data_IF_600699542140
#
_entry.id   IF_600699542140
#
_cell.length_a   1.000
_cell.length_b   1.000
_cell.length_c   1.000
_cell.angle_alpha   90.00
_cell.angle_beta   90.00
_cell.angle_gamma   90.00
#
_symmetry.space_group_name_H-M   'P 1'
#
loop_
_entity.id
_entity.type
_entity.pdbx_description
1 polymer ?
#
# COMPACT_ATOMS: atom_id res chain seq x y z
N UNK A 1 -12.29 28.38 15.52
CA UNK A 1 -12.76 27.17 15.48
C UNK A 1 -12.11 26.30 14.23
N UNK A 2 -12.42 26.55 13.35
CA UNK A 2 -12.65 26.07 12.32
C UNK A 2 -11.13 25.77 11.69
N UNK A 3 -9.78 26.15 11.90
CA UNK A 3 -8.86 26.18 11.37
C UNK A 3 -8.22 24.79 12.87
N UNK A 4 -8.38 24.89 13.49
CA UNK A 4 -8.34 23.77 14.77
C UNK A 4 -8.88 22.24 14.56
N UNK A 5 -10.21 22.51 13.68
CA UNK A 5 -10.68 20.90 13.25
C UNK A 5 -10.33 20.77 11.69
N UNK A 6 -9.46 21.99 11.14
CA UNK A 6 -8.73 21.16 9.76
C UNK A 6 -7.54 20.40 10.21
N UNK A 7 -6.77 21.32 11.13
CA UNK A 7 -5.59 20.77 11.55
C UNK A 7 -5.61 19.40 12.64
N UNK A 8 -6.65 18.71 12.80
CA UNK A 8 -6.75 17.59 13.40
C UNK A 8 -7.13 16.67 12.30
N UNK A 9 -8.15 16.77 11.40
CA UNK A 9 -8.43 16.08 9.88
C UNK A 9 -6.99 15.97 9.01
N UNK A 10 -6.59 16.90 9.26
CA UNK A 10 -4.94 16.76 8.43
C UNK A 10 -4.07 15.73 9.21
N UNK A 11 -3.78 15.90 10.44
CA UNK A 11 -3.03 15.16 11.62
C UNK A 11 -3.83 13.53 11.15
N UNK A 12 -5.27 13.48 11.24
CA UNK A 12 -5.59 12.06 11.16
C UNK A 12 -5.62 11.27 10.04
N UNK A 13 -5.64 12.59 8.99
CA UNK A 13 -5.01 11.91 7.27
C UNK A 13 -3.26 11.53 7.39
N UNK A 14 -2.36 12.04 8.02
CA UNK A 14 -1.19 11.75 8.19
C UNK A 14 -0.74 10.56 9.13
N UNK A 15 -1.65 10.33 10.22
CA UNK A 15 -1.92 9.52 10.78
C UNK A 15 -2.30 7.69 10.64
N UNK A 16 -3.46 7.92 9.66
CA UNK A 16 -4.19 7.03 8.94
C UNK A 16 -2.85 6.11 7.92
N UNK A 17 -2.22 7.09 7.25
CA UNK A 17 -0.91 7.00 6.26
C UNK A 17 0.24 5.48 7.07
N UNK A 18 0.38 5.91 8.20
CA UNK A 18 0.72 4.42 9.24
C UNK A 18 0.15 3.31 8.89
N UNK A 19 -0.90 3.31 8.44
CA UNK A 19 -1.48 1.48 8.04
C UNK A 19 -1.22 0.95 7.12
N UNK A 20 -0.54 1.99 5.98
CA UNK A 20 0.73 0.87 5.47
C UNK A 20 1.52 0.07 6.26
N UNK A 21 2.09 0.34 7.32
CA UNK A 21 3.01 -0.48 8.29
C UNK A 21 2.05 -1.64 8.14
N UNK A 22 0.40 -1.88 7.91
CA UNK A 22 -0.21 -2.94 8.78
C UNK A 22 -0.59 -3.41 7.66
N UNK A 23 0.06 -2.92 6.01
CA UNK A 23 -0.50 -3.50 5.04
C UNK A 23 -1.68 -3.40 4.22
N UNK A 24 -2.33 -2.18 5.40
CA UNK A 24 -3.62 -2.30 5.22
C UNK A 24 -4.28 -1.02 3.93
N UNK A 25 -5.31 -0.87 3.14
CA UNK A 25 -5.32 0.57 2.44
C UNK A 25 -5.63 2.08 2.84
N UNK A 26 -4.99 2.06 3.30
CA UNK A 26 -4.78 3.52 3.93
C UNK A 26 -4.94 4.74 3.23
N UNK A 27 -4.84 4.64 1.79
CA UNK A 27 -5.04 5.67 0.49
C UNK A 27 -6.42 5.74 0.55
N UNK A 28 -7.31 4.94 0.61
CA UNK A 28 -8.81 5.01 0.74
C UNK A 28 -9.06 4.89 2.25
N UNK A 29 -8.25 5.33 3.07
CA UNK A 29 -9.34 5.97 4.74
C UNK A 29 -8.73 6.97 4.55
N UNK A 30 -7.78 7.75 4.16
CA UNK A 30 -7.41 9.11 3.30
C UNK A 30 -8.76 9.85 3.00
N UNK A 31 -8.75 9.21 1.56
CA UNK A 31 -10.22 10.02 0.99
C UNK A 31 -11.39 9.37 1.32
N UNK A 32 -11.51 8.54 2.39
CA UNK A 32 -13.05 8.56 3.29
C UNK A 32 -12.79 9.87 4.49
N UNK A 33 -11.90 10.04 4.73
CA UNK A 33 -11.24 11.45 5.67
C UNK A 33 -11.95 12.36 4.60
N UNK A 34 -11.34 12.96 3.59
CA UNK A 34 -11.31 13.84 2.72
C UNK A 34 -13.19 14.12 2.50
N UNK A 35 -13.81 12.74 2.03
CA UNK A 35 -15.30 12.80 2.24
C UNK A 35 -15.56 13.42 3.13
N UNK A 36 -15.48 12.80 4.01
CA UNK A 36 -15.83 13.31 5.69
C UNK A 36 -15.83 14.86 5.11
N UNK A 37 -14.97 15.70 5.76
CA UNK A 37 -14.31 17.24 5.30
C UNK A 37 -15.52 17.59 4.69
N UNK A 38 -15.56 16.88 3.39
CA UNK A 38 -16.52 18.20 2.35
C UNK A 38 -17.68 17.93 3.05
N UNK A 39 -18.25 16.53 3.48
CA UNK A 39 -19.54 16.63 4.17
C UNK A 39 -20.35 17.28 5.23
N UNK A 40 -19.23 17.30 6.48
CA UNK A 40 -19.04 18.34 7.07
C UNK A 40 -18.75 19.55 6.65
N UNK A 41 -18.15 20.20 6.05
CA UNK A 41 -17.84 21.81 6.02
C UNK A 41 -17.56 21.94 4.56
N UNK A 42 -19.29 21.62 4.11
CA UNK A 42 -19.70 22.04 2.83
C UNK A 42 -19.08 23.67 1.91
N UNK A 43 -19.05 24.50 3.09
CA UNK A 43 -18.53 25.80 2.73
C UNK A 43 -17.22 26.38 2.63
N UNK A 44 -16.37 25.34 3.22
CA UNK A 44 -15.08 25.40 3.01
C UNK A 44 -13.93 24.55 1.96
N UNK A 45 -15.26 23.65 1.74
CA UNK A 45 -14.65 22.25 0.80
C UNK A 45 -15.20 22.63 -0.35
N UNK A 46 -15.36 23.91 -1.32
CA UNK A 46 -15.39 24.31 -2.26
C UNK A 46 -14.51 24.02 -3.51
N UNK A 47 -13.51 23.90 -3.32
CA UNK A 47 -12.66 23.11 -4.30
C UNK A 47 -12.62 21.96 -4.36
N UNK A 48 -13.35 20.62 -3.41
CA UNK A 48 -13.46 19.50 -3.28
C UNK A 48 -14.94 18.97 -4.15
N UNK A 49 -14.48 19.28 -5.51
CA UNK A 49 -16.10 18.73 -6.10
C UNK A 49 -15.74 17.08 -6.74
N UNK A 50 -16.82 16.48 -7.50
CA UNK A 50 -16.45 15.58 -8.15
C UNK A 50 -15.06 15.32 -8.68
N UNK A 51 -14.28 16.28 -9.32
CA UNK A 51 -13.49 16.31 -10.29
C UNK A 51 -12.28 15.53 -9.22
N UNK A 52 -12.34 16.73 -7.99
CA UNK A 52 -11.24 16.20 -7.32
C UNK A 52 -10.97 14.85 -6.54
N UNK A 53 -11.90 14.00 -6.36
CA UNK A 53 -12.45 13.06 -6.37
C UNK A 53 -12.24 11.96 -6.76
N UNK A 54 -12.44 12.15 -8.12
CA UNK A 54 -12.17 11.56 -9.19
C UNK A 54 -10.74 11.00 -9.49
N UNK A 55 -9.91 12.74 -9.06
CA UNK A 55 -8.59 12.60 -9.79
C UNK A 55 -8.05 11.94 -8.10
N UNK A 56 -8.42 12.03 -6.84
CA UNK A 56 -8.00 11.54 -5.93
C UNK A 56 -8.53 10.46 -5.66
N UNK A 57 -9.67 9.72 -5.82
CA UNK A 57 -9.65 8.25 -6.22
C UNK A 57 -9.05 7.36 -7.33
N UNK A 58 -8.39 8.03 -8.55
CA UNK A 58 -7.52 7.75 -9.27
C UNK A 58 -6.08 7.56 -9.04
N UNK A 59 -5.72 8.51 -7.73
CA UNK A 59 -4.16 8.47 -7.11
C UNK A 59 -4.37 6.60 -6.21
N UNK A 60 -5.48 7.12 -5.09
CA UNK A 60 -5.39 5.94 -4.45
C UNK A 60 -4.97 4.65 -4.99
N UNK A 61 -6.31 4.17 -6.71
CA UNK A 61 -6.05 3.55 -7.44
C UNK A 61 -4.87 2.96 -7.98
N UNK A 62 -4.32 4.17 -8.49
CA UNK A 62 -3.19 3.85 -9.05
C UNK A 62 -1.57 3.29 -7.82
N UNK A 63 -1.85 3.80 -7.31
CA UNK A 63 -0.80 3.35 -5.68
C UNK A 63 -1.10 1.83 -5.49
N UNK A 64 -2.35 0.83 -5.36
CA UNK A 64 -2.62 -0.15 -5.19
C UNK A 64 -2.06 -0.98 -6.31
N UNK A 65 -2.10 -0.39 -7.77
CA UNK A 65 -1.84 -0.88 -9.39
C UNK A 65 -0.38 -0.85 -9.22
N UNK A 66 0.18 0.28 -9.22
CA UNK A 66 1.91 0.50 -8.78
C UNK A 66 2.05 -0.78 -7.59
N UNK A 67 2.04 -1.02 -6.65
CA UNK A 67 2.17 -1.99 -5.74
C UNK A 67 2.59 -2.92 -6.62
N UNK A 68 1.29 -3.32 -6.76
CA UNK A 68 0.92 -4.87 -7.54
C UNK A 68 2.03 -5.38 -8.80
N UNK A 69 1.64 -4.39 -9.57
CA UNK A 69 2.67 -3.74 -10.84
C UNK A 69 4.52 -3.54 -10.40
N UNK A 70 4.99 -3.47 -9.27
CA UNK A 70 6.14 -3.18 -8.67
C UNK A 70 6.78 -4.36 -8.26
N UNK A 71 5.71 -5.17 -7.75
CA UNK A 71 5.93 -6.72 -6.51
C UNK A 71 6.18 -7.56 -8.02
N UNK A 72 5.34 -7.58 -9.39
CA UNK A 72 5.51 -8.43 -10.33
C UNK A 72 6.73 -8.28 -11.43
N UNK A 73 6.78 -6.69 -11.25
CA UNK A 73 8.02 -7.06 -12.41
C UNK A 73 10.00 -7.17 -11.34
N UNK A 74 9.47 -6.43 -10.43
CA UNK A 74 10.45 -6.70 -9.20
C UNK A 74 10.49 -8.31 -9.39
N UNK A 75 9.84 -9.62 -8.78
CA UNK A 75 9.74 -10.90 -8.97
C UNK A 75 10.44 -11.49 -10.66
N UNK A 76 9.65 -10.78 -11.61
CA UNK A 76 10.20 -11.58 -13.20
C UNK A 76 11.93 -10.82 -13.55
N UNK A 77 12.20 -9.55 -13.08
CA UNK A 77 13.52 -8.87 -13.35
C UNK A 77 14.73 -10.08 -11.98
N UNK A 78 14.33 -10.54 -11.31
CA UNK A 78 15.02 -11.49 -10.64
C UNK A 78 15.00 -13.41 -11.11
N UNK A 79 14.03 -13.07 -12.63
CA UNK A 79 13.71 -14.92 -12.57
C UNK A 79 12.58 -15.62 -12.70
N UNK A 80 11.97 -14.53 -11.82
CA UNK A 80 10.62 -15.68 -11.04
C UNK A 80 9.58 -16.52 -12.33
N UNK A 81 8.91 -17.34 -12.01
CA UNK A 81 8.07 -17.43 -12.94
C UNK A 81 6.64 -17.08 -12.90
N UNK A 82 5.45 -17.07 -13.74
CA UNK A 82 4.00 -16.70 -13.42
C UNK A 82 3.76 -17.40 -12.02
N UNK A 83 3.87 -18.81 -11.64
CA UNK A 83 3.46 -19.31 -10.79
C UNK A 83 4.40 -18.80 -9.30
N UNK A 84 5.58 -18.86 -9.64
CA UNK A 84 6.64 -18.56 -8.24
C UNK A 84 5.74 -16.77 -7.78
N UNK A 85 5.51 -15.86 -9.01
CA UNK A 85 4.51 -14.62 -8.76
C UNK A 85 3.25 -14.77 -7.89
N UNK A 86 2.44 -15.27 -8.50
CA UNK A 86 1.56 -15.78 -7.69
C UNK A 86 1.46 -16.43 -6.50
N UNK A 87 2.70 -17.13 -5.93
CA UNK A 87 3.04 -17.80 -5.03
C UNK A 87 3.85 -16.62 -4.07
N UNK A 88 4.16 -15.76 -4.56
CA UNK A 88 4.95 -14.52 -3.87
C UNK A 88 3.64 -14.01 -3.62
N UNK A 89 2.79 -13.19 -4.17
CA UNK A 89 1.72 -12.85 -3.86
C UNK A 89 0.42 -13.18 -2.73
N UNK A 90 0.31 -14.93 -3.13
CA UNK A 90 -0.40 -15.02 -1.89
C UNK A 90 0.33 -15.07 -0.86
N UNK A 91 1.47 -15.88 -0.67
CA UNK A 91 2.34 -15.51 0.39
C UNK A 91 2.44 -14.47 0.84
N UNK A 92 2.52 -13.37 0.41
CA UNK A 92 2.49 -12.05 1.57
C UNK A 92 0.97 -11.80 1.92
N UNK A 93 0.11 -12.13 1.44
CA UNK A 93 -0.97 -11.59 1.96
C UNK A 93 -1.24 -13.02 3.30
N UNK A 94 -1.10 -14.11 3.20
CA UNK A 94 -1.23 -14.87 4.26
C UNK A 94 -0.43 -14.59 5.38
N UNK A 95 1.08 -14.40 4.52
CA UNK A 95 2.23 -14.22 5.42
C UNK A 95 1.93 -12.67 6.49
N UNK A 96 1.22 -11.72 5.74
CA UNK A 96 0.57 -10.71 6.75
C UNK A 96 -0.28 -10.77 7.71
N UNK A 97 -1.18 -11.51 7.75
CA UNK A 97 -2.51 -12.02 8.00
C UNK A 97 -1.80 -12.67 9.42
N UNK A 98 -1.33 -13.80 8.76
CA UNK A 98 0.18 -14.17 10.26
C UNK A 98 0.79 -13.66 10.99
N UNK A 99 1.53 -12.49 10.15
CA UNK A 99 2.06 -11.66 11.17
C UNK A 99 1.30 -10.52 11.99
N UNK A 100 -0.23 -10.16 11.65
CA UNK A 100 -0.59 -9.49 12.38
C UNK A 100 -0.77 -9.07 13.95
N UNK A 101 -1.04 -10.26 14.67
CA UNK A 101 -1.19 -10.67 16.25
C UNK A 101 -0.09 -10.47 16.71
N UNK A 102 1.18 -10.20 15.70
CA UNK A 102 2.41 -9.91 16.67
C UNK A 102 2.56 -8.23 16.81
N UNK A 103 3.72 -8.10 17.56
CA UNK A 103 3.95 -6.46 17.89
C UNK A 103 3.00 -5.26 17.45
N UNK A 104 2.11 -5.50 18.01
CA UNK A 104 0.63 -4.77 17.74
C UNK A 104 0.42 -4.31 16.65
N UNK A 105 0.41 -5.92 15.63
CA UNK A 105 0.45 -5.04 14.31
C UNK A 105 1.12 -4.87 13.01
N UNK A 106 2.79 -4.50 13.48
CA UNK A 106 3.77 -4.28 13.13
C UNK A 106 4.08 -5.73 12.31
N UNK A 107 3.93 -6.78 12.44
CA UNK A 107 4.47 -8.10 11.95
C UNK A 107 3.55 -8.21 10.97
N UNK A 108 2.59 -7.94 10.52
CA UNK A 108 1.79 -7.87 9.12
C UNK A 108 3.19 -7.26 8.18
N UNK A 109 3.85 -5.91 7.97
CA UNK A 109 5.14 -5.78 7.41
C UNK A 109 5.71 -6.93 7.38
N UNK A 110 6.19 -7.58 8.37
CA UNK A 110 7.44 -8.21 8.41
C UNK A 110 6.75 -9.66 7.39
N UNK A 111 5.57 -10.50 8.11
CA UNK A 111 5.05 -11.22 7.44
C UNK A 111 4.12 -11.31 6.20
N UNK A 112 3.95 -9.72 5.34
CA UNK A 112 4.19 -9.53 4.08
C UNK A 112 5.07 -9.98 3.27
N UNK A 113 6.62 -9.75 3.86
CA UNK A 113 7.89 -9.33 3.18
C UNK A 113 8.35 -10.99 2.71
N UNK A 114 8.52 -11.18 4.33
CA UNK A 114 8.62 -12.72 4.33
C UNK A 114 7.63 -13.86 3.70
N UNK A 115 6.73 -13.11 3.72
CA UNK A 115 5.58 -14.24 2.84
C UNK A 115 5.75 -14.31 1.73
N UNK A 116 6.09 -12.98 1.16
CA UNK A 116 6.08 -13.27 -0.52
C UNK A 116 7.65 -13.43 -1.14
N UNK A 117 8.84 -13.41 0.02
CA UNK A 117 9.36 -14.05 -0.37
C UNK A 117 9.31 -16.05 -0.18
N UNK A 118 9.04 -16.53 0.84
CA UNK A 118 8.86 -17.57 1.37
C UNK A 118 7.73 -18.29 0.35
N UNK A 119 6.82 -17.42 -0.23
CA UNK A 119 5.77 -18.10 -1.07
C UNK A 119 5.98 -18.10 -2.17
N UNK A 120 7.08 -17.16 -2.68
CA UNK A 120 7.84 -17.44 -3.90
C UNK A 120 8.45 -18.51 -4.35
N UNK A 121 9.65 -18.74 -3.11
CA UNK A 121 10.61 -20.20 -2.96
C UNK A 121 9.79 -21.30 -2.73
N UNK A 122 8.84 -21.50 -1.94
CA UNK A 122 7.93 -22.88 -1.86
C UNK A 122 7.29 -22.93 -3.65
N UNK A 123 6.84 -22.45 -4.02
CA UNK A 123 6.44 -22.33 -5.28
C UNK A 123 7.59 -22.91 -6.37
N UNK A 124 8.61 -21.93 -6.36
CA UNK A 124 9.86 -22.43 -7.65
C UNK A 124 10.03 -23.37 -7.53
N UNK A 125 10.21 -24.32 -6.00
CA UNK A 125 10.97 -25.10 -5.75
C UNK A 125 10.31 -26.41 -5.69
N UNK A 126 8.82 -26.07 -5.84
CA UNK A 126 7.60 -27.35 -6.24
C UNK A 126 7.80 -27.27 -8.04
N UNK A 127 8.01 -26.83 -8.31
CA UNK A 127 8.19 -26.35 -9.89
C UNK A 127 9.27 -26.79 -10.73
N UNK A 128 10.18 -27.32 -9.51
CA UNK A 128 11.47 -28.36 -10.05
C UNK A 128 12.73 -27.58 -10.31
N UNK A 129 13.15 -26.02 -10.12
CA UNK A 129 14.04 -25.19 -10.33
C UNK A 129 15.26 -25.66 -9.38
N UNK A 130 16.25 -25.38 -9.45
CA UNK A 130 17.35 -25.30 -8.89
C UNK A 130 17.04 -24.40 -7.54
N UNK A 131 17.83 -24.70 -6.31
CA UNK A 131 17.30 -23.67 -5.07
C UNK A 131 18.23 -22.39 -5.23
N UNK A 132 19.26 -22.44 -5.70
CA UNK A 132 19.57 -20.95 -6.04
C UNK A 132 19.10 -19.87 -6.62
N UNK A 133 18.20 -20.70 -7.80
CA UNK A 133 17.90 -20.08 -8.85
C UNK A 133 16.16 -19.35 -8.19
N UNK A 134 15.87 -20.44 -7.47
CA UNK A 134 14.64 -20.16 -6.65
C UNK A 134 15.06 -19.16 -5.37
N UNK A 135 15.87 -19.08 -5.12
CA UNK A 135 16.10 -18.11 -3.97
C UNK A 135 16.55 -17.05 -4.63
N UNK A 136 17.13 -16.60 -5.98
CA UNK A 136 16.70 -15.46 -6.49
C UNK A 136 15.91 -15.14 -6.65
N UNK A 137 14.88 -16.05 -7.58
CA UNK A 137 13.84 -15.25 -7.20
C UNK A 137 12.75 -14.94 -6.74
N UNK A 138 13.00 -15.31 -5.20
CA UNK A 138 12.28 -15.30 -4.05
C UNK A 138 12.91 -14.05 -3.46
N UNK A 139 13.65 -13.27 -4.04
CA UNK A 139 14.52 -12.13 -2.95
C UNK A 139 13.76 -10.96 -4.47
N UNK A 140 13.61 -11.54 -5.56
CA UNK A 140 12.93 -10.36 -6.47
C UNK A 140 11.37 -10.00 -5.93
N UNK A 141 11.03 -11.03 -5.38
CA UNK A 141 9.37 -11.12 -4.50
C UNK A 141 9.29 -10.16 -3.74
N UNK A 142 10.37 -10.11 -2.47
CA UNK A 142 10.52 -9.66 -1.24
C UNK A 142 11.00 -8.06 -1.65
N UNK A 143 12.09 -7.76 -3.06
CA UNK A 143 11.79 -6.49 -2.93
C UNK A 143 11.05 -5.97 -3.81
N UNK A 144 10.11 -6.63 -4.55
CA UNK A 144 9.45 -6.46 -5.33
C UNK A 144 8.08 -5.77 -4.52
N UNK A 145 7.37 -6.38 -3.40
CA UNK A 145 6.87 -5.86 -2.67
C UNK A 145 7.32 -4.92 -1.61
N UNK A 146 8.57 -4.80 -0.54
CA UNK A 146 8.97 -3.95 0.08
C UNK A 146 8.90 -2.47 -0.94
N UNK A 147 9.48 -2.28 -2.05
CA UNK A 147 9.43 -0.97 -3.30
C UNK A 147 8.01 -0.70 -3.83
N UNK A 148 7.21 -1.62 -3.77
CA UNK A 148 5.71 -1.51 -4.18
C UNK A 148 5.42 -0.64 -2.88
N UNK A 149 5.09 -1.52 -1.86
CA UNK A 149 4.55 -0.54 -0.76
C UNK A 149 5.27 0.96 -0.33
N UNK A 150 6.89 1.11 -0.58
CA UNK A 150 6.93 2.40 -0.85
C UNK A 150 6.59 3.52 -1.86
N UNK A 151 6.10 2.73 -2.84
CA UNK A 151 5.26 3.97 -4.26
C UNK A 151 4.13 3.81 -3.67
N UNK A 152 3.22 2.92 -3.02
CA UNK A 152 2.20 2.98 -2.81
C UNK A 152 1.86 4.02 -1.25
N UNK A 153 2.87 4.13 -0.91
CA UNK A 153 3.01 5.06 0.62
C UNK A 153 3.04 6.32 0.03
N UNK A 154 4.43 6.63 -0.74
CA UNK A 154 4.60 8.35 -1.20
C UNK A 154 3.24 8.66 -2.26
N UNK A 155 2.44 8.04 -2.85
CA UNK A 155 1.02 8.44 -3.67
C UNK A 155 0.30 8.90 -2.42
N UNK A 156 0.16 8.04 -1.45
CA UNK A 156 -0.65 8.22 0.02
C UNK A 156 0.16 9.88 1.04
N UNK A 157 1.40 10.21 0.56
CA UNK A 157 1.94 11.19 0.84
C UNK A 157 1.48 12.76 -0.36
N UNK A 158 1.47 12.13 -1.63
CA UNK A 158 0.99 12.94 -2.38
C UNK A 158 -0.72 12.81 -2.26
N UNK A 159 -1.59 12.38 -1.74
CA UNK A 159 -3.13 12.52 -1.55
C UNK A 159 -3.18 13.38 -0.09
N UNK A 160 -2.05 13.23 1.07
CA UNK A 160 -2.22 13.86 2.21
C UNK A 160 -1.86 15.26 2.11
N UNK A 161 -0.77 15.85 0.77
CA UNK A 161 -0.87 17.41 0.82
C UNK A 161 -1.74 17.56 -0.34
N UNK A 162 -2.40 17.13 -1.39
CA UNK A 162 -3.60 17.67 -2.09
C UNK A 162 -4.79 17.99 -1.34
N UNK A 163 -4.95 16.90 -0.17
CA UNK A 163 -5.97 17.40 0.65
C UNK A 163 -6.11 18.10 1.98
N UNK A 164 -4.63 18.01 2.38
CA UNK A 164 -4.54 19.74 3.14
C UNK A 164 -4.26 21.00 2.36
N UNK A 165 -3.87 20.65 1.05
CA UNK A 165 -4.23 22.04 0.56
C UNK A 165 -5.69 22.61 0.35
N UNK A 166 -6.35 21.77 0.09
CA UNK A 166 -7.63 22.39 0.17
C UNK A 166 -8.44 22.39 1.65
N UNK A 167 -8.24 22.04 2.62
CA UNK A 167 -8.58 21.94 3.94
C UNK A 167 -8.09 23.48 4.37
N UNK A 168 -6.96 24.12 4.10
CA UNK A 168 -6.53 24.99 4.52
C UNK A 168 -6.64 26.29 3.54
N UNK A 169 -7.49 26.03 2.56
CA UNK A 169 -7.79 26.80 1.59
C UNK A 169 -8.79 27.82 2.02
#
# INVERSE_FOLDING_TARGET
MELLIGSVFIMVMALSLGLHLFSLPANWVVLGILALWRFMYPAQATGMDSTFFIIAGGLALLGELLEFGVQMLGAKRYGSTGKGNVGGIVGAIAGAIMGAPFFFGLGALGGALLGAFGGCLIVEIAQGRPFDVAVQSAKGAFFGKFLGMGVKFGIGVCLLVLGASHIWA
#
